data_IF_163675535652
#
_entry.id   IF_163675535652
#
_cell.length_a   1.000
_cell.length_b   1.000
_cell.length_c   1.000
_cell.angle_alpha   90.00
_cell.angle_beta   90.00
_cell.angle_gamma   90.00
#
_symmetry.space_group_name_H-M   'P 1'
#
loop_
_entity.id
_entity.type
_entity.pdbx_description
1 polymer ?
#
# COMPACT_ATOMS: atom_id res chain seq x y z
N UNK A 1 -19.58 -32.03 1.99
CA UNK A 1 -17.65 -31.65 1.63
C UNK A 1 -17.23 -31.38 3.14
N UNK A 2 -16.60 -31.91 3.60
CA UNK A 2 -16.12 -32.19 5.14
C UNK A 2 -14.47 -31.34 5.00
N UNK A 3 -13.77 -30.04 4.75
CA UNK A 3 -12.57 -29.16 4.80
C UNK A 3 -12.28 -28.80 6.37
N UNK A 4 -11.72 -29.56 7.03
CA UNK A 4 -10.32 -29.48 7.93
C UNK A 4 -10.50 -28.01 8.93
N UNK A 5 -11.31 -28.64 10.26
CA UNK A 5 -10.84 -27.65 11.16
C UNK A 5 -9.60 -28.08 11.29
N UNK A 6 -8.29 -27.61 11.36
CA UNK A 6 -6.88 -27.44 11.96
C UNK A 6 -7.22 -26.22 13.16
N UNK A 7 -7.02 -26.26 14.45
CA UNK A 7 -6.68 -25.70 15.35
C UNK A 7 -5.18 -25.28 15.21
N UNK A 8 -5.14 -24.08 15.43
CA UNK A 8 -3.32 -23.91 15.49
C UNK A 8 -2.36 -23.37 14.01
N UNK A 9 -3.03 -23.64 12.95
CA UNK A 9 -1.75 -23.33 11.91
C UNK A 9 -1.77 -21.48 11.63
N UNK A 10 -0.80 -21.14 12.40
CA UNK A 10 -0.62 -19.59 12.14
C UNK A 10 -0.46 -19.21 10.98
N UNK A 11 -1.15 -20.00 9.75
CA UNK A 11 -1.25 -19.57 8.37
C UNK A 11 -1.96 -19.52 7.68
N UNK A 12 -2.58 -18.34 7.01
CA UNK A 12 -4.00 -17.98 6.17
C UNK A 12 -3.76 -18.31 5.42
N UNK A 13 -4.89 -19.18 4.25
CA UNK A 13 -5.14 -18.81 2.94
C UNK A 13 -5.78 -17.53 2.12
N UNK A 14 -5.79 -17.42 1.16
CA UNK A 14 -6.06 -16.21 0.56
C UNK A 14 -7.42 -15.42 1.10
N UNK A 15 -8.10 -17.27 0.71
CA UNK A 15 -10.36 -16.91 1.17
C UNK A 15 -9.84 -16.69 2.90
N UNK A 16 -9.26 -17.26 3.60
CA UNK A 16 -9.17 -16.70 5.27
C UNK A 16 -8.37 -15.51 5.59
N UNK A 17 -7.60 -15.12 4.70
CA UNK A 17 -6.95 -13.75 4.84
C UNK A 17 -8.56 -12.77 4.40
N UNK A 18 -8.66 -13.01 3.34
CA UNK A 18 -10.10 -11.88 2.73
C UNK A 18 -11.45 -12.10 4.27
N UNK A 19 -11.78 -13.21 4.85
CA UNK A 19 -12.76 -13.02 6.12
C UNK A 19 -11.81 -12.51 7.14
N UNK A 20 -10.65 -12.88 7.32
CA UNK A 20 -10.06 -12.05 8.69
C UNK A 20 -9.78 -10.94 8.50
N UNK A 21 -9.65 -10.22 7.12
CA UNK A 21 -9.50 -9.02 7.17
C UNK A 21 -11.47 -8.02 6.96
N UNK A 22 -12.04 -9.07 7.14
CA UNK A 22 -13.61 -9.10 6.27
C UNK A 22 -13.22 -7.86 4.47
N UNK A 23 -12.45 -8.25 4.03
CA UNK A 23 -11.93 -7.72 2.33
C UNK A 23 -12.62 -8.87 1.47
N UNK A 24 -13.06 -8.29 0.59
CA UNK A 24 -12.89 -9.28 -0.75
C UNK A 24 -11.75 -10.07 -1.98
N UNK A 25 -12.05 -11.04 -2.13
CA UNK A 25 -11.14 -11.86 -1.67
C UNK A 25 -10.22 -10.77 -3.43
N UNK A 26 -10.73 -10.72 -4.39
CA UNK A 26 -10.56 -9.51 -5.33
C UNK A 26 -9.81 -8.59 -5.05
N UNK A 27 -9.82 -8.02 -3.86
CA UNK A 27 -8.85 -6.74 -2.73
C UNK A 27 -7.77 -7.86 -2.77
N UNK A 28 -8.02 -8.39 -1.81
CA UNK A 28 -6.32 -9.14 -1.03
C UNK A 28 -5.75 -9.69 -2.06
N UNK A 29 -6.67 -10.49 -3.40
CA UNK A 29 -5.65 -10.96 -4.82
C UNK A 29 -4.57 -9.52 -5.49
N UNK A 30 -5.21 -8.51 -5.75
CA UNK A 30 -4.53 -7.47 -6.18
C UNK A 30 -3.77 -6.39 -5.35
N UNK A 31 -3.77 -6.85 -3.81
CA UNK A 31 -3.04 -6.09 -2.66
C UNK A 31 -1.65 -7.18 -2.40
N UNK A 32 -1.79 -8.16 -2.89
CA UNK A 32 -0.76 -9.42 -2.61
C UNK A 32 0.09 -9.33 -4.33
N UNK A 33 -0.71 -8.75 -5.07
CA UNK A 33 -0.05 -8.74 -6.53
C UNK A 33 0.69 -7.39 -5.68
N UNK A 34 0.71 -6.57 -5.53
CA UNK A 34 1.01 -5.05 -5.42
C UNK A 34 2.32 -5.16 -4.41
N UNK A 35 2.17 -6.57 -3.35
CA UNK A 35 3.36 -7.01 -2.50
C UNK A 35 3.26 -5.67 -1.46
N UNK A 36 1.57 -5.61 -1.09
CA UNK A 36 1.02 -4.38 0.57
C UNK A 36 0.95 -5.24 1.16
N UNK A 37 1.16 -6.42 1.32
CA UNK A 37 0.95 -7.97 2.28
C UNK A 37 1.96 -8.21 2.46
N UNK A 38 2.50 -8.51 3.60
CA UNK A 38 2.98 -10.05 3.90
C UNK A 38 2.65 -11.60 3.62
N UNK A 39 2.95 -11.72 2.05
CA UNK A 39 2.48 -13.29 2.21
C UNK A 39 3.85 -13.66 0.96
N UNK A 40 3.95 -14.80 1.35
CA UNK A 40 4.59 -15.93 0.14
C UNK A 40 4.00 -16.59 -0.48
N UNK A 41 4.75 -16.68 -2.24
CA UNK A 41 3.43 -18.00 -3.07
C UNK A 41 4.52 -18.57 -2.73
N UNK A 42 3.73 -20.05 -2.42
CA UNK A 42 4.53 -21.36 -2.15
C UNK A 42 4.11 -22.31 -3.76
N UNK A 43 4.15 -22.74 -4.47
CA UNK A 43 3.96 -23.57 -5.73
C UNK A 43 2.57 -23.17 -5.82
N UNK A 44 1.90 -22.05 -6.62
CA UNK A 44 0.94 -21.30 -6.67
C UNK A 44 -0.03 -20.84 -5.71
N UNK A 45 0.09 -21.07 -4.76
CA UNK A 45 -0.27 -21.08 -3.17
C UNK A 45 -0.26 -19.71 -2.62
N UNK A 46 -0.71 -18.95 -2.46
CA UNK A 46 -0.48 -17.82 -1.62
C UNK A 46 -0.60 -18.22 0.00
N UNK A 47 0.62 -17.95 0.91
CA UNK A 47 0.59 -18.44 2.53
C UNK A 47 0.62 -17.24 3.25
N UNK A 48 -0.33 -16.66 4.19
CA UNK A 48 0.32 -15.48 5.13
C UNK A 48 0.24 -15.99 6.36
N UNK A 49 0.94 -15.48 7.56
CA UNK A 49 1.16 -15.75 8.69
C UNK A 49 0.33 -14.73 9.19
N UNK A 50 -0.37 -15.23 10.12
CA UNK A 50 -1.31 -14.75 10.99
C UNK A 50 -0.59 -13.86 11.92
N UNK A 51 0.73 -14.20 12.62
CA UNK A 51 1.17 -13.36 13.28
C UNK A 51 1.65 -12.04 12.35
N UNK A 52 2.68 -12.13 10.97
CA UNK A 52 2.70 -11.14 10.38
C UNK A 52 1.72 -10.41 9.77
N UNK A 53 0.77 -10.94 9.70
CA UNK A 53 -0.48 -9.78 9.28
C UNK A 53 -0.69 -8.92 10.36
N UNK A 54 -0.94 -9.59 11.30
CA UNK A 54 -1.27 -8.91 12.48
C UNK A 54 -0.36 -7.35 12.66
N UNK A 55 1.11 -8.12 12.81
CA UNK A 55 2.05 -6.93 12.81
C UNK A 55 1.94 -5.74 11.81
N UNK A 56 1.82 -6.22 10.96
CA UNK A 56 1.57 -5.34 9.50
C UNK A 56 0.00 -4.56 10.06
N UNK A 57 -0.84 -4.74 10.52
CA UNK A 57 -2.10 -4.21 10.48
C UNK A 57 -1.27 -2.95 11.84
N UNK A 58 -0.70 -3.40 12.79
CA UNK A 58 -0.08 -2.80 13.67
C UNK A 58 0.49 -1.36 12.94
N UNK A 59 1.57 -1.96 12.28
CA UNK A 59 2.47 -0.81 10.94
C UNK A 59 1.67 0.06 10.37
N UNK A 60 0.56 -0.31 9.79
CA UNK A 60 -0.16 0.48 8.92
C UNK A 60 -0.62 1.80 9.19
N UNK A 61 -0.11 2.41 9.93
CA UNK A 61 -0.26 3.88 10.23
C UNK A 61 0.36 4.75 9.56
N UNK A 62 1.90 3.65 9.09
CA UNK A 62 3.02 4.91 8.35
C UNK A 62 2.84 5.48 6.63
N UNK A 63 2.12 5.18 6.09
CA UNK A 63 1.38 5.50 4.75
C UNK A 63 -0.03 6.98 5.12
N UNK A 64 -0.63 6.70 6.16
CA UNK A 64 -1.19 7.98 6.53
C UNK A 64 -1.14 8.84 7.47
N UNK A 65 0.46 8.93 7.95
CA UNK A 65 1.09 9.59 8.69
C UNK A 65 1.67 10.40 7.53
N UNK A 66 2.19 9.81 6.56
CA UNK A 66 2.90 10.63 5.26
C UNK A 66 1.81 11.80 4.39
N UNK A 67 0.92 10.56 4.45
CA UNK A 67 0.08 11.98 3.90
C UNK A 67 -0.93 12.85 4.38
N UNK A 68 -1.19 12.95 5.91
CA UNK A 68 -1.38 13.63 6.82
C UNK A 68 -0.21 14.62 7.19
N UNK A 69 1.30 13.86 6.64
CA UNK A 69 1.75 15.63 6.89
C UNK A 69 1.84 16.13 5.04
N UNK A 70 1.41 15.64 4.24
CA UNK A 70 0.93 16.30 2.47
C UNK A 70 0.55 17.48 2.95
N UNK A 71 -0.32 18.09 3.67
CA UNK A 71 -1.33 18.89 3.91
C UNK A 71 -0.03 20.07 4.31
N UNK A 72 0.69 19.64 5.90
CA UNK A 72 1.66 20.97 6.05
C UNK A 72 2.77 21.10 5.32
N UNK A 73 3.44 20.49 4.48
CA UNK A 73 3.80 20.81 2.95
C UNK A 73 3.45 22.08 2.17
N UNK A 74 2.16 21.94 1.50
CA UNK A 74 1.24 22.43 0.50
C UNK A 74 0.96 23.85 1.15
N UNK A 75 0.77 24.18 2.38
CA UNK A 75 0.86 25.26 2.87
C UNK A 75 2.09 25.87 3.08
N UNK A 76 3.01 25.16 2.76
CA UNK A 76 4.75 26.24 2.65
C UNK A 76 4.61 26.75 1.07
N UNK A 77 5.07 27.93 1.15
CA UNK A 77 4.92 28.81 0.37
C UNK A 77 6.26 29.16 -0.79
N UNK A 78 7.44 28.29 -0.11
CA UNK A 78 8.51 27.96 -0.72
C UNK A 78 8.56 27.00 -1.53
N UNK A 79 7.74 25.88 -1.74
CA UNK A 79 7.11 25.29 -2.80
C UNK A 79 7.62 26.07 -4.50
N UNK A 80 6.97 26.28 -4.74
CA UNK A 80 7.25 26.49 -6.32
C UNK A 80 8.64 27.18 -6.37
N UNK A 81 9.27 27.79 -5.55
CA UNK A 81 10.92 28.03 -6.13
C UNK A 81 11.71 27.38 -5.57
N UNK A 82 11.11 25.83 -5.11
CA UNK A 82 12.48 24.74 -5.07
C UNK A 82 11.86 24.13 -6.01
N UNK A 83 10.79 23.76 -6.32
CA UNK A 83 10.14 22.49 -7.70
C UNK A 83 11.03 24.03 -9.04
N UNK A 84 11.14 24.62 -9.60
CA UNK A 84 11.48 25.46 -10.41
C UNK A 84 13.10 25.47 -10.12
N UNK A 85 13.88 25.54 -9.25
CA UNK A 85 15.27 25.07 -9.07
C UNK A 85 15.76 23.58 -9.66
N UNK A 86 14.51 22.69 -8.83
CA UNK A 86 14.68 21.39 -9.26
C UNK A 86 14.77 21.37 -10.46
N UNK A 87 13.84 22.16 -11.42
CA UNK A 87 13.59 21.92 -13.40
C UNK A 87 14.66 22.25 -13.78
N UNK A 88 15.14 23.89 -12.98
CA UNK A 88 16.58 24.49 -13.68
C UNK A 88 17.49 23.65 -14.00
N UNK A 89 18.19 22.90 -12.50
CA UNK A 89 19.15 22.06 -13.14
C UNK A 89 19.18 20.53 -13.76
N UNK A 90 17.43 20.60 -13.83
CA UNK A 90 17.35 19.03 -14.78
C UNK A 90 17.19 19.12 -16.23
N UNK A 91 17.63 20.74 -16.69
CA UNK A 91 17.67 21.33 -18.36
C UNK A 91 15.99 21.04 -19.01
N UNK A 92 14.50 20.88 -18.33
CA UNK A 92 13.47 20.47 -18.87
C UNK A 92 12.51 21.50 -18.22
N UNK A 93 12.40 23.20 -18.85
CA UNK A 93 11.94 24.03 -18.73
C UNK A 93 10.08 23.36 -18.96
N UNK A 94 9.43 23.42 -17.48
CA UNK A 94 8.08 23.30 -17.30
C UNK A 94 7.22 24.36 -18.33
N UNK A 95 6.86 23.87 -19.52
CA UNK A 95 6.33 24.56 -20.54
C UNK A 95 4.90 24.35 -19.58
N UNK A 96 4.11 25.39 -19.02
CA UNK A 96 3.00 25.84 -18.33
C UNK A 96 2.00 25.78 -19.50
N UNK A 97 1.42 25.02 -20.11
CA UNK A 97 0.26 24.61 -21.07
C UNK A 97 -1.34 25.28 -20.25
N UNK A 98 -0.74 26.55 -19.30
CA UNK A 98 -2.44 27.12 -19.00
C UNK A 98 -3.07 27.59 -19.90
N UNK A 99 -3.33 26.85 -21.09
CA UNK A 99 -4.29 26.86 -22.41
C UNK A 99 -5.61 27.18 -20.93
N UNK A 100 -6.43 28.43 -20.91
CA UNK A 100 -7.62 28.96 -20.56
C UNK A 100 -8.14 29.22 -21.52
N UNK A 101 -8.82 28.58 -22.05
CA UNK A 101 -10.01 29.24 -22.73
C UNK A 101 -11.43 28.28 -22.39
#
# INVERSE_FOLDING_TARGET
MGQHMVGGSDILTLDELADYLRLPPEVIERQVKQGLLPGRCIESIWRFRKAAIDQWLQRQDSRTVLLHQVGAFLDDDSLPALRAAIYADRGRPETEDTETS
#
